data_IF_526060382333
#
_entry.id   IF_526060382333
#
_cell.length_a   1.000
_cell.length_b   1.000
_cell.length_c   1.000
_cell.angle_alpha   90.00
_cell.angle_beta   90.00
_cell.angle_gamma   90.00
#
_symmetry.space_group_name_H-M   'P 1'
#
loop_
_entity.id
_entity.type
_entity.pdbx_description
1 polymer ?
#
# COMPACT_ATOMS: atom_id res chain seq x y z
N UNK A 1 21.63 2.40 44.74
CA UNK A 1 22.27 3.51 44.04
C UNK A 1 21.49 3.03 42.22
N UNK A 2 19.95 1.85 42.14
CA UNK A 2 19.72 1.20 41.37
C UNK A 2 18.19 1.47 41.25
N UNK A 3 18.03 2.35 41.68
CA UNK A 3 16.65 3.72 42.02
C UNK A 3 16.73 4.51 41.00
N UNK A 4 17.52 5.09 40.33
CA UNK A 4 17.92 6.08 39.20
C UNK A 4 17.07 5.37 37.85
N UNK A 5 17.55 4.56 37.61
CA UNK A 5 17.33 3.83 36.10
C UNK A 5 16.01 3.98 35.78
N UNK A 6 15.10 3.55 36.66
CA UNK A 6 13.53 3.66 36.45
C UNK A 6 13.20 5.12 36.48
N UNK A 7 13.91 5.61 36.92
CA UNK A 7 13.54 7.56 37.17
C UNK A 7 13.77 7.86 35.65
N UNK A 8 15.34 7.95 35.63
CA UNK A 8 15.48 8.32 33.89
C UNK A 8 14.43 7.84 32.76
N UNK A 9 14.26 6.66 32.64
CA UNK A 9 13.24 6.08 31.71
C UNK A 9 11.92 7.15 32.12
N UNK A 10 11.06 7.37 33.36
CA UNK A 10 9.75 7.84 33.32
C UNK A 10 10.61 9.00 33.00
N UNK A 11 11.09 9.96 32.92
CA UNK A 11 11.69 10.98 32.23
C UNK A 11 11.26 11.48 30.56
N UNK A 12 11.88 10.63 30.04
CA UNK A 12 11.98 10.02 28.29
C UNK A 12 10.77 10.24 28.18
N UNK A 13 9.03 8.98 28.87
CA UNK A 13 8.37 8.63 28.32
C UNK A 13 7.19 10.12 28.61
N UNK A 14 7.48 10.78 29.51
CA UNK A 14 6.70 11.61 30.14
C UNK A 14 5.91 13.07 28.87
N UNK A 15 7.13 13.02 27.57
CA UNK A 15 6.39 13.94 26.49
C UNK A 15 5.75 13.58 25.76
N UNK A 16 5.11 12.12 25.83
CA UNK A 16 4.32 11.92 24.29
C UNK A 16 2.90 11.64 25.25
N UNK A 17 1.99 12.35 24.68
CA UNK A 17 0.44 11.99 24.32
C UNK A 17 0.12 11.74 22.98
N UNK A 18 0.30 10.26 22.88
CA UNK A 18 -0.09 9.19 22.11
C UNK A 18 0.35 7.37 22.60
N UNK A 19 -0.25 6.63 22.85
CA UNK A 19 -0.07 5.34 23.06
C UNK A 19 0.33 5.01 21.91
N UNK A 20 1.51 4.66 21.67
CA UNK A 20 2.15 3.66 20.14
C UNK A 20 2.42 2.56 20.93
N UNK A 21 1.53 1.51 20.36
CA UNK A 21 1.80 0.63 20.73
C UNK A 21 2.96 -0.39 20.78
N UNK A 22 4.03 0.12 19.85
CA UNK A 22 5.51 0.09 20.06
C UNK A 22 6.40 0.34 20.69
N UNK A 23 6.18 1.74 21.40
CA UNK A 23 6.72 2.08 22.53
C UNK A 23 6.46 0.88 24.14
N UNK A 24 5.39 0.44 23.86
CA UNK A 24 4.67 -0.63 25.19
C UNK A 24 5.77 -1.93 24.85
N UNK A 25 5.43 -2.31 23.32
CA UNK A 25 6.49 -3.49 22.87
C UNK A 25 7.51 -3.33 23.43
N UNK A 26 8.36 -1.98 23.36
CA UNK A 26 9.51 -1.71 23.50
C UNK A 26 10.38 -1.86 24.73
N UNK A 27 9.13 -1.82 25.83
CA UNK A 27 9.31 -1.90 27.24
C UNK A 27 9.32 -3.28 27.84
N UNK A 28 8.31 -3.98 27.14
CA UNK A 28 8.16 -5.47 27.66
C UNK A 28 9.57 -6.11 26.98
N UNK A 29 10.18 -5.61 25.81
CA UNK A 29 11.40 -6.03 25.17
C UNK A 29 12.80 -5.89 26.46
N UNK A 30 12.45 -4.57 26.94
CA UNK A 30 13.42 -3.88 27.85
C UNK A 30 13.06 -4.99 29.36
N UNK A 31 11.98 -5.27 29.63
CA UNK A 31 11.55 -6.20 31.16
C UNK A 31 12.27 -7.59 30.74
N UNK A 32 12.66 -7.75 29.54
CA UNK A 32 12.84 -9.65 29.08
C UNK A 32 14.80 -9.48 29.60
N UNK A 33 15.22 -7.97 28.99
CA UNK A 33 16.59 -8.15 28.87
C UNK A 33 17.26 -8.29 30.68
N UNK A 34 16.38 -7.26 31.39
CA UNK A 34 16.25 -6.76 32.75
C UNK A 34 15.81 -8.54 33.20
N UNK A 35 15.52 -9.53 32.91
CA UNK A 35 15.14 -11.19 33.67
C UNK A 35 14.23 -10.49 33.97
N UNK A 36 13.20 -10.06 34.03
CA UNK A 36 12.00 -9.76 34.35
C UNK A 36 10.96 -10.96 33.96
N UNK A 37 10.60 -11.25 34.97
CA UNK A 37 9.34 -12.58 34.55
C UNK A 37 8.19 -11.52 34.01
N UNK A 38 6.93 -12.13 33.10
CA UNK A 38 6.11 -11.85 32.41
C UNK A 38 4.63 -10.97 33.82
N UNK A 39 4.63 -11.72 34.80
CA UNK A 39 4.07 -11.25 35.92
C UNK A 39 3.93 -10.27 36.45
N UNK A 40 5.66 -9.67 36.51
CA UNK A 40 6.11 -8.55 37.28
C UNK A 40 6.35 -7.25 36.49
N UNK A 41 6.21 -7.77 34.79
CA UNK A 41 5.90 -6.89 34.21
C UNK A 41 4.74 -5.77 33.32
N UNK A 42 3.81 -6.89 34.31
CA UNK A 42 2.65 -6.31 33.40
C UNK A 42 2.02 -5.11 34.61
N UNK A 43 2.07 -4.87 36.00
CA UNK A 43 2.37 -4.02 37.01
C UNK A 43 3.62 -2.56 36.57
N UNK A 44 4.61 -3.01 35.93
CA UNK A 44 5.78 -2.66 35.33
C UNK A 44 4.82 -1.55 33.99
N UNK A 45 4.21 -1.91 33.64
CA UNK A 45 3.34 -1.50 31.97
C UNK A 45 2.41 -0.40 32.42
N UNK A 46 1.51 -0.83 33.60
CA UNK A 46 0.69 -0.28 34.20
C UNK A 46 1.32 1.39 35.02
N UNK A 47 1.80 0.93 35.30
CA UNK A 47 3.21 2.10 36.21
C UNK A 47 3.50 3.29 35.30
N UNK A 48 3.78 2.77 34.03
CA UNK A 48 4.54 3.14 32.60
C UNK A 48 3.65 4.24 31.95
N UNK A 49 2.43 3.21 31.68
CA UNK A 49 1.77 4.03 30.66
C UNK A 49 -0.26 3.85 31.29
N UNK A 50 -0.36 3.87 32.15
CA UNK A 50 -1.39 3.92 32.85
C UNK A 50 -2.70 3.26 32.58
N UNK A 51 -3.82 3.56 32.09
CA UNK A 51 -4.98 2.55 31.51
C UNK A 51 -5.09 2.21 30.74
N UNK A 52 -3.97 3.10 29.05
CA UNK A 52 -4.08 2.30 28.02
C UNK A 52 -3.04 1.58 27.95
N UNK A 53 -3.05 0.65 27.55
CA UNK A 53 -1.67 -0.20 27.44
C UNK A 53 -2.37 -1.76 27.20
N UNK A 54 -1.46 -2.70 26.58
CA UNK A 54 -1.36 -3.64 25.86
C UNK A 54 -2.46 -4.56 26.78
N UNK A 55 -3.55 -5.61 26.28
CA UNK A 55 -3.79 -6.42 27.26
C UNK A 55 -2.96 -7.27 27.69
N UNK A 56 -3.38 -7.72 29.21
CA UNK A 56 -2.58 -8.79 29.79
C UNK A 56 -1.80 -10.03 28.72
N UNK A 57 -2.70 -10.40 27.72
CA UNK A 57 -2.82 -11.51 26.94
C UNK A 57 -1.59 -10.90 25.31
N UNK A 58 -1.72 -10.41 25.05
CA UNK A 58 -0.84 -8.96 24.47
C UNK A 58 0.55 -8.90 25.02
N UNK A 59 0.45 -8.80 26.27
CA UNK A 59 1.72 -8.56 26.89
C UNK A 59 2.62 -10.09 27.43
N UNK A 60 2.22 -11.25 27.58
CA UNK A 60 2.60 -12.45 27.47
C UNK A 60 3.16 -12.93 26.27
N UNK A 61 2.10 -12.45 24.92
CA UNK A 61 2.49 -13.19 23.94
C UNK A 61 4.22 -12.24 23.02
N UNK A 62 4.43 -11.53 23.79
CA UNK A 62 5.22 -10.49 23.48
C UNK A 62 6.48 -10.48 24.60
N UNK A 63 6.23 -10.66 25.44
CA UNK A 63 7.21 -11.47 26.52
C UNK A 63 8.00 -12.52 26.21
N UNK A 64 7.06 -13.84 25.69
CA UNK A 64 7.43 -14.68 25.49
C UNK A 64 8.03 -15.21 24.10
N UNK A 65 7.81 -14.25 22.67
CA UNK A 65 8.27 -13.77 21.73
C UNK A 65 9.51 -13.00 21.99
N UNK A 66 10.23 -12.35 22.64
CA UNK A 66 10.76 -11.51 22.83
C UNK A 66 12.01 -12.36 23.67
N UNK A 67 11.35 -13.57 24.80
CA UNK A 67 12.29 -14.64 25.65
C UNK A 67 13.04 -15.60 24.28
N UNK A 68 12.17 -15.78 23.49
CA UNK A 68 12.37 -16.98 22.39
C UNK A 68 13.98 -16.11 21.13
N UNK A 69 14.17 -14.56 21.27
CA UNK A 69 14.63 -14.49 20.92
C UNK A 69 14.36 -13.04 19.51
N UNK A 70 13.14 -12.98 19.98
CA UNK A 70 12.89 -12.12 18.84
C UNK A 70 13.47 -10.88 18.83
N UNK A 71 13.75 -9.83 18.02
CA UNK A 71 14.43 -8.73 18.34
C UNK A 71 13.54 -7.70 17.87
N UNK A 72 12.20 -7.94 16.88
CA UNK A 72 11.55 -6.35 16.02
C UNK A 72 10.24 -6.31 16.95
N UNK A 73 10.21 -4.73 17.17
CA UNK A 73 8.85 -4.51 18.02
C UNK A 73 7.84 -4.03 16.96
N UNK A 74 8.04 -4.26 15.84
CA UNK A 74 7.37 -3.96 14.85
C UNK A 74 6.55 -5.48 14.35
N UNK A 75 5.17 -5.55 15.17
CA UNK A 75 4.12 -6.37 14.00
C UNK A 75 5.12 -7.36 12.63
N UNK A 76 5.46 -8.59 12.24
CA UNK A 76 5.56 -9.15 11.43
C UNK A 76 4.65 -8.40 10.13
N UNK A 77 5.02 -8.32 8.86
CA UNK A 77 4.26 -8.18 7.65
C UNK A 77 3.63 -9.40 7.23
N UNK A 78 2.32 -9.25 8.12
CA UNK A 78 1.19 -10.31 7.91
C UNK A 78 0.59 -10.57 6.61
N UNK A 79 1.38 -11.58 6.22
CA UNK A 79 1.45 -12.17 5.12
C UNK A 79 -0.26 -12.88 5.23
N UNK A 80 -0.72 -12.01 4.95
CA UNK A 80 -2.62 -12.50 4.32
C UNK A 80 -2.66 -13.35 3.70
N UNK A 81 -3.89 -13.69 3.54
CA UNK A 81 -3.78 -15.40 2.68
C UNK A 81 -3.47 -14.70 1.18
N UNK A 82 -1.95 -14.75 0.63
CA UNK A 82 -2.10 -15.10 -1.10
C UNK A 82 -3.24 -15.76 -1.70
N UNK A 83 -3.93 -14.86 -2.38
CA UNK A 83 -5.13 -15.84 -2.82
C UNK A 83 -4.13 -16.83 -3.78
N UNK A 84 -5.09 -17.90 -3.69
CA UNK A 84 -4.28 -19.63 -4.38
C UNK A 84 -4.24 -19.61 -5.52
N UNK A 85 -4.52 -18.41 -6.68
CA UNK A 85 -5.02 -18.55 -7.64
C UNK A 85 -3.91 -17.23 -8.56
N UNK A 86 -3.54 -16.64 -8.09
CA UNK A 86 -2.25 -16.25 -8.65
C UNK A 86 -0.09 -17.10 -8.57
N UNK A 87 -1.03 -17.69 -9.11
CA UNK A 87 0.69 -18.53 -9.43
C UNK A 87 1.07 -17.72 -10.40
N UNK A 88 2.93 -18.07 -10.20
CA UNK A 88 3.87 -17.69 -10.55
C UNK A 88 3.91 -17.45 -12.22
N UNK A 89 3.44 -18.51 -12.84
CA UNK A 89 3.25 -18.88 -14.17
C UNK A 89 1.99 -18.26 -14.75
N UNK A 90 0.46 -17.99 -13.88
CA UNK A 90 -0.52 -16.73 -14.34
C UNK A 90 0.48 -15.46 -14.47
N UNK A 91 1.28 -15.00 -13.41
CA UNK A 91 1.87 -13.78 -13.27
C UNK A 91 2.63 -13.79 -14.68
N UNK A 92 3.15 -14.20 -15.08
CA UNK A 92 3.75 -14.34 -16.08
C UNK A 92 3.21 -14.34 -17.27
N UNK A 93 2.56 -14.99 -17.61
CA UNK A 93 1.40 -14.97 -19.07
C UNK A 93 0.81 -13.89 -18.97
N UNK A 94 0.32 -13.22 -17.65
CA UNK A 94 -0.24 -11.86 -17.59
C UNK A 94 0.26 -10.60 -18.28
N UNK A 95 1.62 -10.70 -17.32
CA UNK A 95 2.56 -9.91 -17.99
C UNK A 95 3.01 -9.72 -19.44
N UNK A 96 3.47 -11.00 -19.84
CA UNK A 96 3.48 -11.06 -21.38
C UNK A 96 3.00 -10.94 -22.73
N UNK A 97 1.36 -10.96 -22.64
CA UNK A 97 0.23 -10.67 -23.15
C UNK A 97 0.59 -9.26 -22.68
N UNK A 98 0.79 -7.98 -21.75
CA UNK A 98 0.71 -6.97 -21.22
C UNK A 98 2.32 -6.17 -21.95
N UNK A 99 2.90 -6.54 -22.27
CA UNK A 99 4.25 -6.38 -22.71
C UNK A 99 3.59 -6.09 -24.31
N UNK A 100 3.13 -7.04 -24.91
CA UNK A 100 2.88 -7.81 -26.40
C UNK A 100 1.77 -6.12 -26.50
N UNK A 101 0.72 -5.58 -26.17
CA UNK A 101 -0.44 -5.30 -26.31
C UNK A 101 -1.01 -4.30 -24.37
N UNK A 102 -0.45 -3.59 -24.26
CA UNK A 102 -0.57 -2.45 -22.94
C UNK A 102 -2.02 -2.01 -22.77
N UNK A 103 -2.46 -1.94 -24.22
CA UNK A 103 -4.17 -1.84 -24.36
C UNK A 103 -5.30 -2.45 -24.07
N UNK A 104 -4.85 -3.82 -23.73
CA UNK A 104 -5.40 -5.16 -23.02
C UNK A 104 -6.43 -4.73 -22.20
N UNK A 105 -8.00 -5.17 -22.26
CA UNK A 105 -8.66 -5.03 -21.22
C UNK A 105 -8.66 -6.29 -20.42
N UNK A 106 -9.00 -6.05 -19.16
CA UNK A 106 -8.90 -6.87 -18.33
C UNK A 106 -10.10 -8.27 -18.43
N UNK A 107 -10.57 -7.98 -19.23
CA UNK A 107 -11.93 -8.84 -19.84
C UNK A 107 -11.37 -9.80 -20.74
N UNK A 108 -10.74 -9.59 -21.80
CA UNK A 108 -9.58 -9.64 -23.18
C UNK A 108 -8.54 -10.79 -22.23
N UNK A 109 -7.76 -10.13 -21.28
CA UNK A 109 -6.93 -11.10 -20.46
C UNK A 109 -7.15 -12.40 -20.34
N UNK A 110 -8.48 -12.56 -19.58
CA UNK A 110 -8.76 -13.62 -19.11
C UNK A 110 -9.69 -14.48 -20.02
N UNK A 111 -10.35 -13.66 -21.14
CA UNK A 111 -10.70 -14.72 -22.26
C UNK A 111 -9.46 -15.45 -22.87
N UNK A 112 -8.45 -14.73 -23.05
CA UNK A 112 -7.36 -15.24 -23.74
C UNK A 112 -6.41 -16.63 -22.85
N UNK A 113 -6.19 -16.25 -21.20
CA UNK A 113 -5.50 -17.11 -20.85
C UNK A 113 -6.50 -18.35 -19.94
N UNK A 114 -7.75 -18.32 -20.42
CA UNK A 114 -8.90 -18.97 -18.99
C UNK A 114 -8.91 -18.73 -17.82
N UNK A 115 -8.48 -17.37 -17.27
CA UNK A 115 -8.16 -16.90 -15.98
C UNK A 115 -9.41 -15.94 -15.51
N UNK A 116 -10.01 -16.25 -14.34
CA UNK A 116 -10.88 -15.49 -14.05
C UNK A 116 -10.51 -13.69 -13.88
N UNK A 117 -11.31 -13.20 -13.94
CA UNK A 117 -11.26 -11.81 -14.18
C UNK A 117 -10.53 -11.15 -12.99
N UNK A 118 -10.89 -11.45 -11.96
CA UNK A 118 -10.80 -11.46 -10.54
C UNK A 118 -9.07 -11.58 -10.09
N UNK A 119 -8.77 -12.41 -10.59
CA UNK A 119 -7.14 -13.01 -10.44
C UNK A 119 -6.19 -11.86 -11.35
N UNK A 120 -7.05 -11.97 -12.57
CA UNK A 120 -6.49 -11.00 -13.57
C UNK A 120 -6.39 -9.26 -13.33
N UNK A 121 -7.18 -8.93 -11.96
CA UNK A 121 -7.04 -7.63 -11.82
C UNK A 121 -6.14 -7.53 -10.45
N UNK A 122 -6.06 -8.47 -9.90
CA UNK A 122 -5.27 -8.73 -8.76
C UNK A 122 -3.62 -8.54 -9.32
N UNK A 123 -3.17 -9.67 -10.18
CA UNK A 123 -2.35 -9.69 -10.60
C UNK A 123 -1.92 -8.41 -11.19
N UNK A 124 -2.54 -7.36 -12.42
CA UNK A 124 -2.08 -6.25 -12.58
C UNK A 124 -2.18 -4.91 -12.17
N UNK A 125 -3.04 -4.82 -10.72
CA UNK A 125 -2.89 -3.77 -9.78
C UNK A 125 -2.18 -4.13 -8.36
N UNK A 126 -2.02 -5.86 -8.11
CA UNK A 126 -0.63 -5.77 -6.67
C UNK A 126 0.54 -6.20 -7.49
N UNK A 127 0.55 -7.19 -8.44
CA UNK A 127 1.57 -7.77 -8.33
C UNK A 127 2.46 -6.85 -9.83
N UNK A 128 1.63 -6.69 -10.64
CA UNK A 128 2.24 -5.89 -11.51
C UNK A 128 2.20 -4.63 -11.05
N UNK A 129 1.18 -3.52 -10.50
CA UNK A 129 1.69 -2.20 -10.01
C UNK A 129 0.95 -1.15 -10.89
N UNK A 130 0.36 -1.66 -11.95
CA UNK A 130 0.04 -1.06 -13.12
C UNK A 130 -1.27 -0.61 -12.80
N UNK A 131 -1.32 1.16 -12.45
CA UNK A 131 -2.23 2.32 -11.88
C UNK A 131 -2.78 2.89 -13.33
N UNK A 132 -4.11 2.68 -13.60
CA UNK A 132 -4.78 3.62 -15.22
C UNK A 132 -4.20 4.74 -14.48
N UNK A 133 -3.36 5.30 -15.94
CA UNK A 133 -3.06 6.84 -15.92
C UNK A 133 -3.90 7.64 -16.86
N UNK A 134 -4.68 8.30 -15.47
CA UNK A 134 -6.08 9.08 -15.76
C UNK A 134 -5.16 10.40 -16.94
N UNK A 135 -4.19 10.59 -17.81
CA UNK A 135 -3.99 11.70 -18.11
C UNK A 135 -3.91 11.04 -19.75
N UNK A 136 -5.15 11.08 -21.00
CA UNK A 136 -5.35 10.99 -22.06
C UNK A 136 -5.72 11.96 -22.84
N UNK A 137 -6.32 13.09 -22.52
CA UNK A 137 -7.65 13.82 -22.64
C UNK A 137 -7.28 15.24 -23.24
N UNK A 138 -5.58 15.32 -23.44
CA UNK A 138 -5.41 16.66 -24.07
C UNK A 138 -4.17 16.78 -25.16
N UNK A 139 -3.89 15.88 -25.69
CA UNK A 139 -3.49 15.91 -27.05
C UNK A 139 -3.88 15.28 -28.50
N UNK A 140 -4.90 15.03 -28.40
CA UNK A 140 -5.70 14.53 -29.66
C UNK A 140 -6.69 16.13 -30.41
N UNK A 141 -6.78 16.97 -29.90
CA UNK A 141 -7.74 17.71 -29.81
C UNK A 141 -7.29 18.74 -31.15
N UNK A 142 -5.77 18.45 -31.06
CA UNK A 142 -5.04 19.55 -31.54
C UNK A 142 -4.74 19.11 -33.46
N UNK A 143 -5.21 17.92 -33.67
CA UNK A 143 -5.48 17.44 -35.27
C UNK A 143 -6.62 17.92 -35.83
N UNK A 144 -7.51 17.99 -35.39
CA UNK A 144 -9.01 18.46 -35.96
C UNK A 144 -9.04 19.75 -36.46
N UNK A 145 -8.19 20.71 -36.28
CA UNK A 145 -9.07 22.24 -36.29
C UNK A 145 -8.04 22.54 -37.66
N UNK A 146 -6.85 21.52 -38.86
CA UNK A 146 -6.85 21.92 -39.76
C UNK A 146 -7.05 21.73 -41.39
N UNK A 147 -8.12 21.09 -41.58
CA UNK A 147 -8.90 20.72 -42.61
C UNK A 147 -10.01 21.01 -43.19
N UNK A 148 -10.68 22.20 -42.51
CA UNK A 148 -11.53 22.69 -42.53
C UNK A 148 -11.74 23.85 -43.72
N UNK A 149 -10.44 24.86 -43.34
CA UNK A 149 -9.92 26.16 -43.48
C UNK A 149 -9.98 26.05 -45.14
N UNK A 150 -9.74 25.15 -45.95
CA UNK A 150 -9.69 24.96 -47.62
C UNK A 150 -10.63 24.63 -48.32
N UNK A 151 -12.05 24.74 -47.74
CA UNK A 151 -13.24 24.55 -48.72
C UNK A 151 -14.05 26.36 -48.78
N UNK A 152 -14.02 27.70 -48.43
CA UNK A 152 -14.07 28.46 -48.44
C UNK A 152 -13.64 29.32 -49.25
N UNK A 153 -13.07 29.68 -50.01
CA UNK A 153 -12.04 30.12 -50.84
C UNK A 153 -12.48 30.13 -52.17
N UNK A 154 -13.65 29.09 -52.87
CA UNK A 154 -13.78 28.88 -54.07
C UNK A 154 -15.12 29.45 -54.94
N UNK A 155 -16.22 29.85 -53.59
CA UNK A 155 -17.51 30.40 -54.29
C UNK A 155 -17.55 31.61 -54.46
N UNK A 156 -16.39 32.70 -54.56
CA UNK A 156 -16.61 33.89 -54.53
C UNK A 156 -16.43 34.29 -55.97
N UNK A 157 -16.48 34.10 -57.09
CA UNK A 157 -16.01 34.25 -58.08
C UNK A 157 -17.75 34.73 -59.48
N UNK A 158 -18.37 33.48 -59.15
CA UNK A 158 -19.56 33.74 -60.48
C UNK A 158 -21.07 34.54 -60.00
N UNK A 159 -20.50 35.89 -60.08
CA UNK A 159 -21.73 36.81 -59.90
C UNK A 159 -21.34 38.09 -60.76
N UNK A 160 -21.16 37.80 -62.12
CA UNK A 160 -20.71 39.03 -62.86
C UNK A 160 -20.86 38.74 -64.22
N UNK A 161 -21.21 38.04 -64.73
CA UNK A 161 -22.03 38.07 -66.32
C UNK A 161 -23.38 37.73 -66.30
N UNK A 162 -24.65 38.55 -66.99
CA UNK A 162 -25.49 38.25 -67.55
C UNK A 162 -26.23 39.81 -67.11
N UNK A 163 -25.70 40.32 -68.26
CA UNK A 163 -26.16 41.86 -68.85
C UNK A 163 -25.69 41.70 -70.19
N UNK A 164 -26.55 41.25 -70.64
CA UNK A 164 -27.05 41.79 -72.56
C UNK A 164 -28.81 41.20 -72.43
#
# INVERSE_FOLDING_TARGET
>A
MILNLMEFCNLTIQGLSGNDPVQEKATIKFCVKLEKSAAETIPMLKKAFGVDYLSDRQIFRWHKAFAEGREDVNDENRAGRPSTSSSDDNVKRVRDLLNTDRRLSVRLISETLDITKIIVHEIVSESLGMRKNLNVKLSTLSSATAVENSSQSQNATELSFSGI
#
